data_IF_309134543201
#
_entry.id   IF_309134543201
#
_cell.length_a   1.000
_cell.length_b   1.000
_cell.length_c   1.000
_cell.angle_alpha   90.00
_cell.angle_beta   90.00
_cell.angle_gamma   90.00
#
_symmetry.space_group_name_H-M   'P 1'
#
loop_
_entity.id
_entity.type
_entity.pdbx_description
1 polymer ?
#
# COMPACT_ATOMS: atom_id res chain seq x y z
N UNK A 1 17.53 3.42 0.29
CA UNK A 1 16.59 4.71 1.35
C UNK A 1 18.25 5.93 1.55
N UNK A 2 18.11 6.50 2.40
CA UNK A 2 18.76 7.80 2.19
C UNK A 2 20.26 7.14 2.66
N UNK A 3 20.30 6.34 3.33
CA UNK A 3 21.66 5.28 3.40
C UNK A 3 22.24 4.90 2.02
N UNK A 4 22.06 4.86 1.30
CA UNK A 4 21.92 4.24 -0.13
C UNK A 4 21.57 2.77 -0.69
N UNK A 5 21.01 2.15 0.25
CA UNK A 5 20.67 0.79 0.32
C UNK A 5 19.48 0.72 -0.94
N UNK A 6 19.46 -0.31 -1.64
CA UNK A 6 18.51 -0.25 -2.26
C UNK A 6 17.98 -2.00 -2.77
N UNK A 7 16.75 -2.28 -2.57
CA UNK A 7 16.11 -3.79 -2.84
C UNK A 7 15.68 -3.76 -3.91
N UNK A 8 16.00 -4.38 -5.35
CA UNK A 8 14.85 -4.65 -6.10
C UNK A 8 13.72 -5.97 -6.26
N UNK A 9 13.20 -5.88 -6.60
CA UNK A 9 12.56 -7.47 -6.87
C UNK A 9 12.66 -8.16 -5.55
N UNK A 10 11.82 -7.97 -4.73
CA UNK A 10 12.32 -8.42 -3.37
C UNK A 10 10.72 -9.47 -3.37
N UNK A 11 11.41 -10.42 -3.15
CA UNK A 11 10.22 -12.12 -3.68
C UNK A 11 10.48 -12.86 -2.05
N UNK A 12 11.07 -12.84 -1.25
CA UNK A 12 11.26 -13.68 -0.32
C UNK A 12 9.98 -13.36 1.05
N UNK A 13 9.45 -12.19 0.93
CA UNK A 13 8.65 -11.89 1.99
C UNK A 13 7.67 -10.67 1.46
N UNK A 14 7.54 -10.90 0.01
CA UNK A 14 6.54 -10.48 -0.76
C UNK A 14 5.94 -11.08 -1.30
N UNK A 15 4.56 -11.60 -1.61
CA UNK A 15 3.86 -12.57 -2.31
C UNK A 15 2.54 -11.77 -3.18
N UNK A 16 2.90 -11.96 -4.67
CA UNK A 16 1.92 -11.34 -5.91
C UNK A 16 1.02 -12.24 -6.02
N UNK A 17 -0.24 -11.68 -6.20
CA UNK A 17 -1.26 -12.60 -6.84
C UNK A 17 -1.67 -12.34 -8.15
N UNK A 18 -1.55 -12.88 -9.17
CA UNK A 18 -2.20 -12.23 -10.20
C UNK A 18 -4.40 -12.22 -9.98
N UNK A 19 -4.76 -11.19 -10.25
CA UNK A 19 -6.28 -10.69 -10.30
C UNK A 19 -6.79 -10.50 -11.78
N UNK A 20 -7.73 -11.44 -12.17
CA UNK A 20 -9.32 -10.94 -13.44
C UNK A 20 -9.28 -9.70 -13.54
N UNK A 21 -10.09 -8.83 -14.27
CA UNK A 21 -10.30 -7.87 -14.49
C UNK A 21 -11.91 -7.82 -13.67
N UNK A 22 -12.20 -8.67 -12.96
CA UNK A 22 -12.81 -8.20 -11.70
C UNK A 22 -12.65 -8.41 -10.66
N UNK A 23 -11.38 -8.58 -10.13
CA UNK A 23 -10.59 -8.35 -9.08
C UNK A 23 -10.51 -10.33 -8.42
N UNK A 24 -11.09 -10.83 -9.01
CA UNK A 24 -10.71 -12.46 -8.48
C UNK A 24 -9.42 -12.95 -8.86
N UNK A 25 -9.07 -13.92 -7.73
CA UNK A 25 -7.78 -14.28 -8.02
C UNK A 25 -7.85 -15.44 -8.83
N UNK A 26 -6.88 -15.16 -9.70
CA UNK A 26 -6.49 -16.03 -11.19
C UNK A 26 -4.83 -16.77 -10.20
N UNK A 27 -6.02 -18.66 -9.96
CA UNK A 27 -4.70 -19.46 -9.62
C UNK A 27 -3.48 -19.26 -10.46
N UNK A 28 -2.02 -19.45 -9.94
CA UNK A 28 -0.93 -18.76 -10.56
C UNK A 28 -0.98 -20.77 -11.22
N UNK A 29 -0.76 -20.41 -12.72
CA UNK A 29 -0.15 -21.04 -13.45
C UNK A 29 1.05 -21.83 -12.69
N UNK A 30 1.87 -22.77 -12.57
CA UNK A 30 3.02 -23.06 -12.10
C UNK A 30 3.48 -22.52 -13.44
N UNK A 31 4.68 -21.82 -13.07
CA UNK A 31 5.76 -20.68 -13.97
C UNK A 31 6.58 -22.38 -14.81
N UNK A 32 5.79 -22.85 -15.28
CA UNK A 32 6.12 -24.81 -15.93
C UNK A 32 5.43 -25.37 -16.72
N UNK A 33 7.17 -24.94 -17.50
CA UNK A 33 7.16 -25.57 -18.91
C UNK A 33 6.04 -26.02 -20.17
N UNK A 34 5.87 -24.80 -20.83
CA UNK A 34 4.45 -25.13 -21.73
C UNK A 34 4.94 -24.60 -23.15
N UNK A 35 5.94 -23.58 -23.68
CA UNK A 35 6.11 -23.34 -24.38
C UNK A 35 5.86 -24.91 -25.06
N UNK A 36 5.33 -24.58 -26.59
CA UNK A 36 5.38 -25.85 -27.52
C UNK A 36 6.68 -26.56 -27.77
N UNK A 37 6.98 -27.82 -27.62
CA UNK A 37 8.01 -28.58 -27.80
C UNK A 37 8.30 -28.81 -29.06
N UNK A 38 9.35 -27.46 -29.40
CA UNK A 38 9.97 -27.00 -30.96
C UNK A 38 10.73 -28.55 -31.08
N UNK A 39 10.71 -29.80 -32.02
CA UNK A 39 11.57 -30.77 -31.44
C UNK A 39 13.24 -30.41 -32.11
N UNK A 40 12.89 -29.49 -32.84
CA UNK A 40 14.55 -29.39 -33.39
C UNK A 40 14.91 -27.21 -33.07
N UNK A 41 14.85 -26.80 -31.51
CA UNK A 41 15.02 -25.21 -31.60
C UNK A 41 16.39 -25.21 -32.22
N UNK A 42 16.56 -23.37 -32.43
CA UNK A 42 18.26 -23.00 -33.40
C UNK A 42 18.62 -22.72 -31.96
N UNK A 43 20.09 -23.41 -32.43
CA UNK A 43 21.42 -23.52 -31.21
C UNK A 43 21.86 -21.73 -31.66
N UNK A 44 22.80 -21.78 -30.70
CA UNK A 44 23.49 -20.58 -30.59
C UNK A 44 24.54 -20.56 -32.42
N UNK A 45 25.36 -21.67 -32.81
CA UNK A 45 25.97 -22.06 -33.60
C UNK A 45 25.22 -22.36 -34.82
N UNK A 46 23.98 -21.99 -34.81
CA UNK A 46 23.01 -21.69 -36.35
C UNK A 46 22.74 -22.83 -36.33
N UNK A 47 22.73 -24.23 -35.73
CA UNK A 47 22.36 -25.53 -36.45
C UNK A 47 21.19 -25.43 -35.63
N UNK A 48 20.58 -26.90 -35.71
CA UNK A 48 18.74 -27.63 -35.18
C UNK A 48 19.82 -28.46 -33.59
N UNK A 49 18.69 -28.31 -32.85
CA UNK A 49 19.46 -29.54 -32.23
C UNK A 49 18.65 -31.03 -32.58
N UNK A 50 20.39 -31.94 -32.16
CA UNK A 50 20.20 -32.82 -32.52
C UNK A 50 19.58 -34.19 -31.18
N UNK A 51 19.51 -35.27 -31.54
CA UNK A 51 19.03 -36.27 -30.25
C UNK A 51 19.82 -36.56 -29.15
N UNK A 52 21.09 -35.92 -29.25
CA UNK A 52 22.15 -36.07 -28.04
C UNK A 52 22.99 -34.96 -27.84
N UNK A 53 22.19 -34.03 -27.84
CA UNK A 53 22.72 -32.44 -27.83
C UNK A 53 22.25 -31.71 -26.61
N UNK A 54 22.76 -30.82 -25.77
CA UNK A 54 21.80 -29.80 -25.09
C UNK A 54 21.67 -28.96 -25.34
N UNK A 55 20.43 -28.37 -25.26
CA UNK A 55 19.95 -27.62 -26.25
C UNK A 55 20.65 -25.59 -25.27
N UNK A 56 20.94 -25.24 -26.14
CA UNK A 56 22.19 -24.00 -25.85
C UNK A 56 21.32 -22.69 -26.68
N UNK A 57 20.66 -22.06 -26.72
CA UNK A 57 20.23 -21.03 -26.89
C UNK A 57 20.81 -19.50 -27.09
N UNK A 58 21.10 -18.49 -27.88
CA UNK A 58 21.68 -17.75 -28.08
C UNK A 58 21.51 -16.30 -27.20
N UNK A 59 22.28 -15.66 -26.77
CA UNK A 59 21.88 -14.44 -25.94
C UNK A 59 22.19 -12.95 -26.86
N UNK A 60 21.95 -13.63 -28.47
CA UNK A 60 22.19 -12.05 -29.02
C UNK A 60 22.94 -11.15 -28.69
N UNK A 61 24.58 -12.08 -28.46
CA UNK A 61 25.70 -10.96 -28.05
C UNK A 61 25.69 -10.26 -26.73
N UNK A 62 24.55 -11.01 -26.18
CA UNK A 62 24.56 -10.04 -24.82
C UNK A 62 25.69 -11.17 -23.84
N UNK A 63 26.38 -12.39 -24.18
CA UNK A 63 27.14 -13.46 -23.45
C UNK A 63 28.05 -12.89 -22.44
N UNK A 64 28.08 -13.40 -21.48
CA UNK A 64 29.35 -12.86 -20.73
C UNK A 64 30.46 -13.45 -20.63
N UNK A 65 30.57 -14.82 -21.45
CA UNK A 65 31.73 -16.12 -21.42
C UNK A 65 30.95 -16.69 -22.95
N UNK A 66 32.21 -17.13 -23.69
CA UNK A 66 31.55 -18.28 -24.60
C UNK A 66 30.78 -19.72 -24.45
N UNK A 67 30.36 -19.82 -22.69
CA UNK A 67 29.68 -20.58 -22.34
C UNK A 67 28.54 -20.42 -21.66
N UNK A 68 27.96 -19.52 -22.27
CA UNK A 68 27.18 -18.94 -21.43
C UNK A 68 25.77 -19.40 -22.65
N UNK A 69 25.14 -19.70 -22.23
CA UNK A 69 23.66 -20.19 -22.93
C UNK A 69 21.92 -19.42 -22.24
N UNK A 70 21.48 -18.92 -23.32
CA UNK A 70 20.18 -18.01 -23.03
C UNK A 70 19.02 -19.06 -23.31
N UNK A 71 18.41 -19.64 -22.43
CA UNK A 71 17.17 -20.96 -23.01
C UNK A 71 16.14 -20.60 -22.64
N UNK A 72 15.53 -19.69 -22.18
CA UNK A 72 13.95 -19.23 -21.78
C UNK A 72 14.15 -17.28 -21.87
N UNK A 73 13.01 -16.81 -22.59
CA UNK A 73 12.81 -15.49 -23.07
C UNK A 73 13.48 -14.82 -21.68
N UNK A 74 13.34 -15.39 -20.47
CA UNK A 74 13.86 -15.13 -19.80
C UNK A 74 15.46 -14.05 -19.31
N UNK A 75 16.04 -15.67 -19.55
CA UNK A 75 17.37 -15.30 -19.53
C UNK A 75 18.16 -14.38 -20.34
N UNK A 76 17.59 -14.72 -21.82
CA UNK A 76 17.80 -13.21 -22.72
C UNK A 76 17.75 -12.23 -22.39
N UNK A 77 16.66 -11.96 -21.27
CA UNK A 77 15.98 -10.61 -21.01
C UNK A 77 17.24 -10.27 -19.90
N UNK A 78 17.52 -11.17 -19.03
CA UNK A 78 18.36 -11.04 -17.89
C UNK A 78 19.90 -10.92 -18.37
N UNK A 79 20.49 -11.35 -19.48
CA UNK A 79 21.93 -11.22 -19.99
C UNK A 79 21.89 -9.97 -20.75
N UNK A 80 20.79 -9.40 -21.68
CA UNK A 80 20.49 -7.77 -21.84
C UNK A 80 20.47 -6.47 -20.40
N UNK A 81 19.87 -6.86 -19.56
CA UNK A 81 19.90 -6.11 -18.33
C UNK A 81 21.32 -6.27 -17.82
N UNK A 82 22.10 -7.48 -17.51
CA UNK A 82 23.82 -7.36 -17.05
C UNK A 82 24.36 -6.52 -18.00
N UNK A 83 24.09 -6.40 -19.67
CA UNK A 83 25.09 -5.71 -20.15
C UNK A 83 24.66 -3.95 -20.51
N UNK A 84 23.21 -3.51 -19.70
CA UNK A 84 22.54 -2.38 -19.70
C UNK A 84 21.49 -2.22 -20.95
N UNK A 85 21.05 -3.32 -21.67
CA UNK A 85 20.68 -3.17 -23.03
C UNK A 85 19.01 -3.42 -22.60
N UNK A 86 18.39 -2.73 -23.15
CA UNK A 86 16.98 -3.13 -23.27
C UNK A 86 16.54 -4.12 -24.35
N UNK A 87 15.60 -4.90 -24.47
CA UNK A 87 15.34 -5.71 -25.38
C UNK A 87 13.69 -4.83 -26.05
N UNK A 88 14.49 -4.65 -27.40
CA UNK A 88 13.49 -3.44 -28.12
C UNK A 88 12.34 -4.10 -28.87
N UNK A 89 12.64 -5.65 -29.63
CA UNK A 89 11.84 -6.12 -29.97
C UNK A 89 11.56 -8.03 -29.77
N UNK A 90 10.87 -8.28 -28.67
CA UNK A 90 10.73 -9.89 -28.72
C UNK A 90 10.44 -10.68 -29.64
N UNK A 91 9.95 -9.86 -30.81
CA UNK A 91 9.55 -11.33 -31.78
C UNK A 91 10.85 -11.77 -32.47
N UNK A 92 11.56 -10.80 -32.35
CA UNK A 92 13.49 -11.27 -33.09
C UNK A 92 13.99 -11.89 -32.40
N UNK A 93 13.28 -12.31 -31.09
CA UNK A 93 14.25 -13.45 -29.97
C UNK A 93 13.51 -14.82 -30.33
N UNK A 94 14.27 -15.82 -30.82
CA UNK A 94 13.48 -17.30 -30.70
C UNK A 94 12.76 -17.97 -29.38
N UNK A 95 13.74 -17.67 -28.24
CA UNK A 95 13.09 -18.04 -27.12
C UNK A 95 11.76 -16.88 -26.66
N UNK A 96 11.89 -16.12 -26.78
CA UNK A 96 10.46 -14.95 -26.88
C UNK A 96 9.58 -15.67 -27.51
N UNK A 97 9.29 -15.90 -28.69
CA UNK A 97 8.18 -16.04 -29.70
C UNK A 97 7.63 -17.47 -29.55
N UNK A 98 8.72 -18.50 -29.29
CA UNK A 98 8.59 -19.51 -28.47
C UNK A 98 7.70 -19.92 -27.34
N UNK A 99 7.96 -19.08 -26.36
CA UNK A 99 7.37 -18.79 -25.12
C UNK A 99 5.73 -18.11 -25.10
N UNK A 100 5.83 -17.80 -26.64
CA UNK A 100 4.53 -16.74 -26.79
C UNK A 100 4.40 -15.17 -25.79
N UNK A 101 5.71 -14.53 -25.37
CA UNK A 101 5.79 -13.69 -24.73
C UNK A 101 4.67 -12.44 -25.06
N UNK A 102 4.96 -11.84 -26.22
CA UNK A 102 3.72 -11.05 -26.32
C UNK A 102 2.62 -11.23 -26.82
N UNK A 103 2.07 -12.81 -26.61
CA UNK A 103 0.54 -13.59 -26.44
C UNK A 103 0.52 -13.35 -25.23
N UNK A 104 1.23 -13.39 -24.33
CA UNK A 104 1.24 -13.77 -22.75
C UNK A 104 0.50 -12.08 -22.27
N UNK A 105 1.25 -11.31 -22.77
CA UNK A 105 1.22 -10.13 -22.68
C UNK A 105 0.07 -9.30 -23.00
N UNK A 106 -0.47 -9.66 -24.06
CA UNK A 106 -2.18 -9.70 -24.26
C UNK A 106 -2.76 -10.06 -23.93
N UNK A 107 -2.87 -11.24 -23.24
CA UNK A 107 -3.83 -12.27 -22.30
C UNK A 107 -3.81 -11.26 -21.13
N UNK A 108 -2.56 -11.12 -20.68
CA UNK A 108 -2.70 -10.26 -19.23
C UNK A 108 -3.36 -8.62 -19.26
N UNK A 109 -3.17 -8.42 -20.47
CA UNK A 109 -4.50 -6.81 -20.48
C UNK A 109 -5.62 -7.17 -20.18
N UNK A 110 -5.51 -5.82 -18.95
CA UNK A 110 -6.71 -6.13 -17.75
C UNK A 110 -6.63 -6.53 -16.44
N UNK A 111 -5.66 -7.37 -16.49
CA UNK A 111 -5.33 -8.23 -15.45
C UNK A 111 -4.88 -7.05 -13.98
N UNK A 112 -5.28 -7.15 -12.49
CA UNK A 112 -4.72 -6.88 -12.18
C UNK A 112 -4.05 -7.77 -10.60
N UNK A 113 -3.00 -7.16 -9.55
CA UNK A 113 -2.21 -7.93 -8.82
C UNK A 113 -2.45 -7.25 -8.14
N UNK A 114 -2.77 -8.45 -6.82
CA UNK A 114 -3.00 -8.35 -5.16
C UNK A 114 -1.51 -8.36 -4.42
N UNK A 115 -1.04 -7.54 -3.91
CA UNK A 115 0.28 -7.81 -3.54
C UNK A 115 0.22 -7.87 -1.83
N UNK A 116 1.16 -8.49 -1.12
CA UNK A 116 0.73 -8.71 0.44
C UNK A 116 2.27 -9.06 0.77
N UNK A 117 2.02 -9.21 2.31
CA UNK A 117 3.89 -9.21 2.79
C UNK A 117 4.32 -8.38 3.61
N UNK A 118 5.64 -8.12 4.40
CA UNK A 118 6.50 -7.21 5.13
C UNK A 118 7.29 -7.08 4.63
N UNK A 119 8.11 -6.04 4.71
CA UNK A 119 9.07 -5.38 4.63
C UNK A 119 10.24 -5.04 5.67
N UNK A 120 11.31 -5.66 5.69
CA UNK A 120 12.11 -4.74 7.12
C UNK A 120 13.10 -3.66 6.18
N UNK A 121 13.09 -3.02 6.72
CA UNK A 121 13.61 -1.46 6.41
C UNK A 121 14.44 -0.99 7.55
N UNK A 122 15.51 -0.56 6.79
CA UNK A 122 16.22 0.76 8.34
C UNK A 122 15.56 1.51 8.64
N UNK A 123 15.34 2.07 9.92
CA UNK A 123 15.16 3.05 10.27
C UNK A 123 15.52 4.50 10.42
N UNK A 124 15.18 5.07 8.70
CA UNK A 124 15.92 5.81 8.09
C UNK A 124 14.86 6.48 7.16
N UNK A 125 14.68 7.77 6.34
CA UNK A 125 13.77 7.98 5.14
C UNK A 125 14.14 7.06 4.19
N UNK A 126 12.70 6.52 3.68
CA UNK A 126 13.10 5.99 2.42
C UNK A 126 11.84 5.70 0.99
N UNK A 127 11.79 5.15 0.25
CA UNK A 127 10.71 4.70 -0.48
C UNK A 127 10.37 3.71 -1.09
N UNK A 128 9.38 3.08 -0.85
CA UNK A 128 9.16 1.93 -1.87
C UNK A 128 7.93 2.28 -2.74
N UNK A 129 7.67 1.96 -3.87
CA UNK A 129 7.10 2.11 -5.08
C UNK A 129 6.92 0.71 -6.14
N UNK A 130 5.64 0.68 -6.79
CA UNK A 130 5.47 -0.60 -7.30
C UNK A 130 4.89 0.52 -8.88
N UNK A 131 5.39 -0.11 -9.88
CA UNK A 131 5.81 0.26 -11.13
C UNK A 131 5.73 -0.87 -12.51
N UNK A 132 4.96 -0.29 -13.21
CA UNK A 132 4.94 -1.31 -14.20
C UNK A 132 6.57 -2.14 -14.64
N UNK A 133 6.88 -3.23 -15.32
CA UNK A 133 7.69 -3.77 -15.80
C UNK A 133 9.11 -4.46 -15.04
N UNK A 134 10.40 -4.66 -15.35
CA UNK A 134 11.09 -5.19 -14.12
C UNK A 134 11.87 -3.96 -14.03
N UNK A 135 12.19 -3.47 -13.24
CA UNK A 135 13.29 -2.39 -12.56
C UNK A 135 14.64 -3.19 -13.12
N UNK A 136 15.44 -2.13 -13.71
CA UNK A 136 17.01 -2.29 -14.44
C UNK A 136 17.68 -0.95 -13.96
N UNK A 137 18.70 -1.19 -13.08
CA UNK A 137 19.97 0.44 -13.31
C UNK A 137 20.89 0.46 -14.22
N UNK A 138 21.08 1.75 -14.97
CA UNK A 138 22.01 1.82 -15.90
C UNK A 138 22.52 3.05 -15.18
N UNK A 139 23.58 2.77 -15.56
CA UNK A 139 24.45 4.29 -15.10
C UNK A 139 23.75 5.39 -14.29
N UNK A 140 23.97 4.68 -12.80
CA UNK A 140 22.79 5.17 -11.58
C UNK A 140 21.70 5.96 -11.76
N UNK A 141 20.66 5.41 -13.48
CA UNK A 141 19.45 6.26 -13.41
C UNK A 141 18.52 4.58 -13.34
N UNK A 142 16.92 4.54 -12.43
CA UNK A 142 16.69 3.38 -12.29
C UNK A 142 15.85 3.56 -13.96
N UNK A 143 15.70 2.66 -14.58
CA UNK A 143 15.27 2.31 -16.52
C UNK A 143 14.27 1.26 -15.74
N UNK A 144 13.17 1.47 -16.24
CA UNK A 144 11.82 0.24 -16.31
C UNK A 144 12.18 -0.30 -18.01
N UNK A 145 12.07 -1.28 -17.77
CA UNK A 145 11.72 -2.04 -19.27
C UNK A 145 10.29 -1.70 -19.51
N UNK A 146 10.22 -0.30 -20.27
CA UNK A 146 8.82 -0.19 -20.50
C UNK A 146 8.38 -0.54 -21.99
N UNK A 147 9.78 -0.69 -22.90
CA UNK A 147 9.74 -0.86 -24.32
C UNK A 147 8.95 -1.74 -25.02
N UNK A 148 8.79 -3.17 -24.02
CA UNK A 148 8.13 -4.53 -24.06
C UNK A 148 6.41 -3.95 -24.22
N UNK A 149 5.99 -3.22 -23.08
CA UNK A 149 4.81 -2.57 -22.86
C UNK A 149 4.53 -1.39 -24.18
N UNK A 150 4.66 -1.60 -25.47
CA UNK A 150 4.46 -0.26 -26.04
C UNK A 150 2.99 0.59 -26.25
N UNK A 151 2.15 0.94 -25.07
CA UNK A 151 1.53 1.55 -24.58
C UNK A 151 1.57 2.73 -24.06
N UNK A 152 0.98 3.72 -24.51
CA UNK A 152 1.19 5.77 -24.35
C UNK A 152 0.31 5.45 -23.16
N UNK A 153 -0.28 4.49 -21.80
CA UNK A 153 -0.96 4.79 -21.32
C UNK A 153 -1.28 3.22 -20.41
N UNK A 154 -0.43 3.50 -18.80
CA UNK A 154 -0.40 2.60 -17.96
C UNK A 154 -1.89 3.07 -16.72
N UNK A 155 -2.18 1.54 -16.56
CA UNK A 155 -3.46 1.85 -15.22
C UNK A 155 -2.84 1.80 -14.06
N UNK A 156 -2.66 2.51 -12.65
CA UNK A 156 -1.66 2.70 -12.08
C UNK A 156 -3.14 2.86 -10.90
N UNK A 157 -4.54 2.64 -11.55
CA UNK A 157 -5.04 2.54 -10.00
C UNK A 157 -5.25 1.76 -9.04
N UNK A 158 -5.81 1.52 -7.73
CA UNK A 158 -4.97 1.05 -6.70
C UNK A 158 -5.86 0.75 -5.67
N UNK A 159 -6.16 -0.78 -4.86
CA UNK A 159 -6.94 -0.03 -3.62
C UNK A 159 -5.65 -0.58 -2.67
N UNK A 160 -5.19 -0.12 -1.23
CA UNK A 160 -5.05 -0.35 0.10
C UNK A 160 -5.47 -0.85 1.22
N UNK A 161 -5.67 -2.29 0.43
CA UNK A 161 -6.13 -3.01 1.68
C UNK A 161 -5.58 -2.93 2.84
N UNK A 162 -4.56 -2.97 3.34
CA UNK A 162 -3.62 -2.41 4.57
C UNK A 162 -2.39 -1.96 4.60
N UNK A 163 -2.07 -0.83 5.66
CA UNK A 163 -0.60 -0.40 5.22
C UNK A 163 -0.18 -0.15 6.44
N UNK A 164 0.95 -1.14 7.33
CA UNK A 164 1.26 -0.24 8.76
C UNK A 164 2.50 -0.25 8.99
N UNK A 165 2.82 0.35 9.77
CA UNK A 165 4.58 0.38 10.07
C UNK A 165 4.90 -0.01 11.68
N UNK A 166 5.20 -1.53 11.66
CA UNK A 166 5.69 -2.05 12.90
C UNK A 166 4.16 -2.67 13.59
N UNK A 167 4.19 -2.89 14.73
CA UNK A 167 3.17 -4.29 15.20
C UNK A 167 1.70 -3.55 15.54
N UNK A 168 0.75 -4.03 15.68
CA UNK A 168 -0.61 -3.23 15.90
C UNK A 168 -0.68 -3.45 17.54
N UNK A 169 -1.27 -1.91 17.59
CA UNK A 169 -1.88 -1.84 19.22
C UNK A 169 -3.21 -1.12 19.10
N UNK A 170 -4.05 -1.41 20.65
CA UNK A 170 -5.23 -0.86 20.52
C UNK A 170 -5.38 0.48 20.20
N UNK A 171 -6.39 0.73 19.73
CA UNK A 171 -7.05 2.09 19.20
C UNK A 171 -6.26 2.82 17.83
N UNK A 172 -5.30 2.33 17.40
CA UNK A 172 -4.56 2.38 16.23
C UNK A 172 -5.64 2.57 15.38
N UNK A 173 -5.36 3.62 14.78
CA UNK A 173 -6.15 3.78 13.31
C UNK A 173 -5.18 4.70 11.78
N UNK A 174 -4.55 3.47 10.71
CA UNK A 174 -4.40 3.63 9.90
C UNK A 174 -4.90 4.56 8.40
N UNK A 175 -4.58 5.50 8.26
CA UNK A 175 -5.31 6.48 7.00
C UNK A 175 -5.34 5.95 6.18
N UNK A 176 -4.47 4.96 5.61
CA UNK A 176 -4.41 4.14 4.31
C UNK A 176 -4.81 2.81 3.98
N UNK A 177 -5.51 2.28 5.43
CA UNK A 177 -6.35 0.89 5.56
C UNK A 177 -8.12 1.23 4.81
N UNK A 178 -7.89 0.37 3.39
CA UNK A 178 -9.34 0.50 2.62
C UNK A 178 -9.51 1.64 1.59
N UNK A 179 -8.11 2.40 1.46
CA UNK A 179 -8.30 3.73 0.17
C UNK A 179 -8.37 2.65 -0.89
N UNK A 180 -9.06 3.47 -1.59
CA UNK A 180 -8.97 3.32 -3.11
C UNK A 180 -9.06 4.65 -4.00
N UNK A 181 -8.40 4.25 -5.06
CA UNK A 181 -7.66 5.48 -6.31
C UNK A 181 -8.22 4.71 -7.36
N UNK A 182 -8.77 5.24 -8.58
CA UNK A 182 -9.00 5.40 -9.57
C UNK A 182 -8.49 6.30 -10.62
N UNK A 183 -7.97 6.08 -11.97
CA UNK A 183 -6.98 6.66 -12.35
C UNK A 183 -8.01 7.56 -13.28
N UNK A 184 -7.70 8.50 -13.97
CA UNK A 184 -8.47 9.34 -14.48
C UNK A 184 -7.39 9.73 -16.27
N UNK A 185 -6.48 10.10 -15.62
CA UNK A 185 -5.42 10.66 -16.76
C UNK A 185 -4.72 9.28 -17.43
N UNK A 186 -4.26 9.15 -18.70
CA UNK A 186 -3.96 8.22 -19.25
C UNK A 186 -2.57 7.45 -18.53
N UNK A 187 -1.72 8.18 -18.22
CA UNK A 187 -0.25 7.73 -17.86
C UNK A 187 -0.14 8.82 -16.47
N UNK A 188 0.52 8.11 -14.94
CA UNK A 188 0.89 9.30 -14.18
C UNK A 188 1.51 8.79 -13.15
N UNK A 189 1.98 9.44 -12.23
CA UNK A 189 2.86 8.86 -11.17
C UNK A 189 1.60 9.10 -9.51
N UNK A 190 1.42 8.33 -8.88
CA UNK A 190 0.68 8.48 -7.86
C UNK A 190 1.63 8.65 -6.61
N UNK A 191 1.62 9.67 -5.39
CA UNK A 191 2.62 9.59 -4.31
C UNK A 191 1.95 9.58 -3.40
N UNK A 192 2.18 8.96 -2.39
CA UNK A 192 1.80 8.75 -0.72
C UNK A 192 3.29 9.47 -0.09
N UNK A 193 3.30 10.60 0.50
CA UNK A 193 4.07 11.13 2.01
C UNK A 193 3.72 10.90 3.08
N UNK A 194 4.22 9.42 3.54
CA UNK A 194 3.97 9.27 4.74
C UNK A 194 5.19 9.82 6.01
N UNK A 195 4.45 10.57 7.00
CA UNK A 195 5.24 10.71 8.31
C UNK A 195 5.05 9.52 8.86
N UNK A 196 5.86 8.84 9.48
CA UNK A 196 6.17 7.31 10.43
C UNK A 196 5.92 8.34 12.02
N UNK A 197 5.36 7.94 12.86
CA UNK A 197 5.96 8.51 14.11
C UNK A 197 6.11 7.59 15.15
N UNK A 198 7.08 7.58 15.80
CA UNK A 198 7.76 6.32 16.44
C UNK A 198 6.03 6.76 18.22
N UNK A 199 5.68 5.47 18.72
CA UNK A 199 4.36 5.75 19.68
C UNK A 199 4.79 4.28 20.26
N UNK A 200 4.59 4.33 21.45
CA UNK A 200 4.88 3.40 22.30
C UNK A 200 3.55 3.56 23.15
N UNK A 201 2.85 2.08 23.24
CA UNK A 201 2.10 1.96 24.17
C UNK A 201 1.82 0.73 25.24
N UNK A 202 1.13 1.63 26.33
CA UNK A 202 1.79 0.79 27.71
C UNK A 202 0.05 0.63 28.15
N UNK A 203 -0.51 -0.53 28.23
CA UNK A 203 -1.17 -1.40 28.89
C UNK A 203 -1.38 -1.09 30.09
N UNK A 204 -2.80 -1.50 30.76
CA UNK A 204 -3.04 -0.81 32.30
C UNK A 204 -2.25 -2.44 32.99
N UNK A 205 -1.92 -3.46 32.40
CA UNK A 205 -0.65 -4.51 32.97
C UNK A 205 0.44 -3.95 33.39
N UNK A 206 0.61 -3.25 32.61
CA UNK A 206 2.17 -2.21 32.39
C UNK A 206 3.07 -3.39 31.43
N UNK A 207 2.32 -3.54 30.17
CA UNK A 207 3.11 -4.25 28.63
C UNK A 207 3.04 -3.47 28.03
N UNK A 208 3.98 -3.18 27.90
CA UNK A 208 4.56 -2.34 26.25
C UNK A 208 4.64 -2.87 25.19
N UNK A 209 4.17 -2.14 23.95
CA UNK A 209 4.25 -2.40 22.80
C UNK A 209 5.03 -1.02 22.08
N UNK A 210 6.24 -1.27 21.07
CA UNK A 210 6.80 -0.26 20.64
C UNK A 210 6.36 -0.33 19.09
N UNK A 211 5.43 0.39 18.86
CA UNK A 211 4.92 0.47 17.11
C UNK A 211 5.15 1.81 16.65
N UNK A 212 4.47 2.54 15.69
CA UNK A 212 4.72 3.24 14.89
C UNK A 212 2.56 3.73 14.71
N UNK A 213 2.88 4.80 13.97
CA UNK A 213 1.47 5.42 13.76
C UNK A 213 1.97 6.40 12.48
N UNK A 214 1.18 6.68 11.60
CA UNK A 214 1.49 7.45 10.56
C UNK A 214 0.35 8.40 10.49
N UNK A 215 0.82 9.62 9.30
CA UNK A 215 0.41 10.68 8.52
C UNK A 215 0.43 10.27 6.86
N UNK A 216 -0.57 10.86 6.38
CA UNK A 216 0.21 11.09 4.98
C UNK A 216 -0.69 12.26 3.98
N UNK A 217 0.30 12.10 3.19
CA UNK A 217 -0.46 13.18 2.24
C UNK A 217 -0.23 12.74 0.82
N UNK A 218 -1.06 12.86 0.12
CA UNK A 218 -1.56 12.15 -1.42
C UNK A 218 -1.20 13.32 -2.32
N UNK A 219 -0.78 13.15 -3.53
CA UNK A 219 -0.06 13.77 -4.85
C UNK A 219 -0.41 13.16 -5.68
N UNK A 220 -1.03 13.30 -6.91
CA UNK A 220 -0.82 12.74 -8.02
C UNK A 220 -0.73 13.58 -9.35
N UNK A 221 0.33 13.02 -9.75
CA UNK A 221 1.12 14.06 -10.83
C UNK A 221 1.03 13.09 -12.55
N UNK A 222 0.78 13.77 -13.20
CA UNK A 222 0.00 13.85 -14.52
C UNK A 222 1.24 13.58 -15.50
N UNK A 223 1.49 12.50 -16.82
CA UNK A 223 2.41 12.60 -17.54
C UNK A 223 1.91 13.66 -18.67
N UNK A 224 2.46 14.93 -18.18
CA UNK A 224 2.81 16.17 -19.48
C UNK A 224 3.46 15.43 -20.52
N UNK A 225 3.16 15.72 -21.53
CA UNK A 225 4.00 15.76 -22.96
C UNK A 225 5.18 16.64 -23.21
N UNK A 226 5.81 17.23 -22.68
CA UNK A 226 6.56 17.66 -22.94
C UNK A 226 7.68 17.51 -21.85
N UNK A 227 7.50 16.91 -20.87
CA UNK A 227 8.91 16.19 -19.56
C UNK A 227 9.39 15.15 -19.89
N UNK A 228 10.46 14.86 -19.87
CA UNK A 228 11.30 13.81 -19.56
C UNK A 228 10.35 12.95 -18.68
N UNK A 229 9.80 11.64 -19.47
CA UNK A 229 8.97 10.26 -18.78
C UNK A 229 9.15 10.53 -17.65
N UNK A 230 8.34 11.53 -16.54
CA UNK A 230 7.70 10.45 -15.01
C UNK A 230 7.52 9.04 -15.27
N UNK A 231 7.79 8.24 -14.33
CA UNK A 231 8.09 6.64 -14.60
C UNK A 231 6.21 6.60 -13.87
N UNK A 232 5.38 5.82 -14.72
CA UNK A 232 4.09 5.32 -14.07
C UNK A 232 4.12 4.95 -12.91
N UNK A 233 3.51 4.94 -12.04
CA UNK A 233 3.17 4.34 -10.51
C UNK A 233 3.37 4.69 -9.35
N UNK A 234 2.66 3.76 -8.84
CA UNK A 234 2.65 4.01 -7.24
C UNK A 234 3.66 3.94 -6.27
N UNK A 235 4.15 5.39 -5.66
CA UNK A 235 4.74 5.59 -5.18
C UNK A 235 5.00 6.03 -3.35
N UNK A 236 5.69 5.41 -2.67
CA UNK A 236 5.34 5.46 -1.09
C UNK A 236 6.46 6.30 -0.46
N UNK A 237 6.52 7.34 -0.12
CA UNK A 237 8.05 8.20 0.68
C UNK A 237 7.17 8.35 1.96
N UNK A 238 8.29 7.30 2.46
CA UNK A 238 8.43 7.62 4.20
C UNK A 238 9.49 8.08 4.73
N UNK A 239 9.10 9.02 5.79
CA UNK A 239 10.00 9.58 6.84
C UNK A 239 9.77 9.55 8.19
N UNK A 240 10.96 8.98 9.11
CA UNK A 240 10.22 9.11 10.13
C UNK A 240 10.17 10.74 11.41
N UNK A 241 9.08 10.70 11.86
CA UNK A 241 9.37 12.18 12.33
C UNK A 241 10.08 11.99 14.02
N UNK A 242 11.17 13.20 14.27
CA UNK A 242 11.40 13.27 15.73
C UNK A 242 10.64 13.51 16.72
N UNK A 243 9.55 13.27 16.35
CA UNK A 243 8.55 13.28 18.20
C UNK A 243 8.30 11.65 18.34
N UNK A 244 8.42 11.25 19.20
CA UNK A 244 7.96 10.27 20.05
C UNK A 244 6.31 10.29 20.72
N UNK A 245 5.22 9.31 20.46
CA UNK A 245 3.99 9.58 21.45
C UNK A 245 4.14 8.68 22.57
N UNK A 246 3.80 8.77 23.26
CA UNK A 246 3.70 7.44 24.29
C UNK A 246 2.44 7.25 24.54
N UNK A 247 1.34 6.12 24.57
CA UNK A 247 -0.21 6.23 25.42
C UNK A 247 0.09 5.43 26.33
N UNK A 248 -0.51 5.41 27.56
CA UNK A 248 -0.23 5.01 28.85
C UNK A 248 -2.33 4.64 29.13
N UNK A 249 -2.43 3.63 28.96
CA UNK A 249 -3.53 3.17 29.29
C UNK A 249 -3.60 3.01 31.31
N UNK A 250 -4.48 4.22 31.45
CA UNK A 250 -4.86 3.61 33.24
C UNK A 250 -6.69 3.29 33.47
N UNK A 251 -6.51 2.28 34.60
CA UNK A 251 -7.56 2.86 35.21
C UNK A 251 -8.36 3.77 35.84
N UNK A 252 -9.57 3.90 35.23
CA UNK A 252 -10.04 4.86 36.76
C UNK A 252 -10.14 4.59 38.15
N UNK A 253 -9.64 4.80 39.07
CA UNK A 253 -9.96 4.43 40.42
C UNK A 253 -11.10 4.24 40.64
N UNK A 254 -11.52 3.39 41.49
CA UNK A 254 -13.34 3.49 41.97
C UNK A 254 -13.93 4.17 42.46
N UNK A 255 -12.95 4.88 43.23
CA UNK A 255 -13.32 6.79 44.45
C UNK A 255 -13.86 7.46 43.43
N UNK A 256 -12.97 7.57 41.90
CA UNK A 256 -13.77 8.41 41.01
C UNK A 256 -14.74 7.86 40.24
N UNK A 257 -15.08 6.83 39.89
CA UNK A 257 -16.46 6.14 39.62
C UNK A 257 -17.36 6.57 40.71
N UNK A 258 -17.49 6.27 42.17
CA UNK A 258 -18.34 7.07 43.41
C UNK A 258 -18.42 8.14 43.30
N UNK A 259 -17.56 9.10 43.32
CA UNK A 259 -17.69 10.47 43.02
C UNK A 259 -18.41 10.86 42.25
N UNK A 260 -18.45 10.14 40.63
CA UNK A 260 -19.20 10.68 39.58
C UNK A 260 -20.78 10.02 40.05
N UNK A 261 -20.69 8.78 40.80
CA UNK A 261 -21.94 8.35 41.25
C UNK A 261 -22.90 9.28 42.30
N UNK A 262 -21.97 10.05 42.97
CA UNK A 262 -22.79 10.47 43.84
C UNK A 262 -22.88 12.15 43.73
N UNK A 263 -22.11 12.29 42.57
CA UNK A 263 -22.32 13.77 41.63
C UNK A 263 -23.53 13.89 40.74
N UNK A 264 -24.11 12.36 40.16
CA UNK A 264 -25.40 12.15 39.52
C UNK A 264 -26.61 12.02 40.58
N UNK A 265 -26.42 11.75 41.53
CA UNK A 265 -27.58 11.27 42.81
C UNK A 265 -27.67 12.81 43.29
N UNK A 266 -27.22 13.67 43.86
CA UNK A 266 -26.96 14.56 44.32
C UNK A 266 -27.19 15.97 43.42
N UNK A 267 -27.15 15.59 41.85
CA UNK A 267 -27.45 16.58 40.81
C UNK A 267 -29.17 16.68 41.07
N UNK A 268 -29.74 15.14 40.91
CA UNK A 268 -31.05 14.74 40.63
C UNK A 268 -31.88 15.03 41.80
N UNK A 269 -31.16 14.90 43.08
CA UNK A 269 -31.77 15.23 44.35
C UNK A 269 -32.16 16.61 44.39
N UNK A 270 -30.99 17.49 44.48
CA UNK A 270 -31.16 19.03 44.11
C UNK A 270 -32.22 19.79 42.91
N UNK A 271 -32.11 19.09 42.11
CA UNK A 271 -33.02 19.14 41.08
C UNK A 271 -34.68 18.94 41.65
N UNK A 272 -34.85 17.75 42.24
CA UNK A 272 -36.17 17.74 42.75
C UNK A 272 -36.47 18.49 43.82
N UNK A 273 -35.54 18.65 44.39
CA UNK A 273 -36.27 19.84 45.77
C UNK A 273 -36.35 21.11 44.89
N UNK A 274 -35.67 21.50 43.84
CA UNK A 274 -35.59 22.91 43.17
C UNK A 274 -37.03 23.02 42.61
N UNK A 275 -37.63 22.03 42.04
CA UNK A 275 -39.07 21.82 41.92
C UNK A 275 -39.85 21.70 42.53
N UNK A 276 -39.50 21.23 43.49
CA UNK A 276 -40.58 21.50 45.05
C UNK A 276 -40.63 22.57 45.90
N UNK A 277 -39.67 23.66 45.56
CA UNK A 277 -39.30 24.77 46.00
C UNK A 277 -40.86 26.02 45.29
N UNK A 278 -39.75 25.64 43.87
CA UNK A 278 -41.06 26.10 43.02
C UNK A 278 -41.73 25.81 42.91
N UNK A 279 -42.57 25.25 43.01
CA UNK A 279 -43.97 24.52 43.19
C UNK A 279 -44.47 25.15 44.16
N UNK A 280 -44.31 25.24 45.24
CA UNK A 280 -44.56 25.85 46.41
C UNK A 280 -44.47 27.19 46.50
N UNK A 281 -43.84 27.79 45.85
CA UNK A 281 -43.63 29.37 45.82
C UNK A 281 -44.51 29.78 44.76
N UNK A 282 -45.01 28.83 43.66
CA UNK A 282 -45.73 29.29 42.54
C UNK A 282 -47.29 29.06 43.57
N UNK A 283 -47.73 28.03 44.52
CA UNK A 283 -48.33 28.19 45.55
C UNK A 283 -48.89 29.32 46.79
N UNK A 284 -48.05 29.70 46.89
CA UNK A 284 -47.95 30.61 47.77
C UNK A 284 -48.26 31.43 47.05
N UNK A 285 -48.01 32.01 46.17
CA UNK A 285 -48.47 33.21 45.17
C UNK A 285 -49.43 33.53 44.62
N UNK A 286 -50.07 32.57 44.59
CA UNK A 286 -51.95 32.38 44.10
C UNK A 286 -52.68 32.44 45.78
N UNK A 287 -51.91 31.81 46.85
CA UNK A 287 -53.17 31.86 47.75
C UNK A 287 -52.76 33.38 48.27
N UNK A 288 -51.73 34.19 48.36
CA UNK A 288 -51.55 35.74 48.51
C UNK A 288 -52.34 36.21 47.11
N UNK A 289 -52.76 36.28 46.03
CA UNK A 289 -53.15 36.94 45.19
C UNK A 289 -54.71 36.88 45.41
N UNK A 290 -55.15 35.20 45.55
CA UNK A 290 -56.28 34.70 46.08
C UNK A 290 -56.78 35.77 47.75
N UNK A 291 -56.18 35.76 48.81
CA UNK A 291 -56.45 36.62 49.98
C UNK A 291 -56.52 37.68 49.61
N UNK A 292 -55.66 38.69 48.39
CA UNK A 292 -56.01 39.98 48.40
C UNK A 292 -57.05 40.44 47.91
N UNK A 293 -57.61 39.27 46.74
CA UNK A 293 -59.07 39.77 46.37
C UNK A 293 -59.87 39.35 47.41
N UNK A 294 -60.55 39.03 48.31
CA UNK A 294 -61.68 38.48 49.39
C UNK A 294 -60.81 39.43 51.12
N UNK A 295 -60.40 40.83 50.83
CA UNK A 295 -60.19 41.56 51.65
C UNK A 295 -61.47 42.61 51.14
N UNK A 296 -62.57 42.90 52.63
CA UNK A 296 -63.52 43.51 51.79
C UNK A 296 -63.02 44.83 52.05
N UNK A 297 -63.45 45.64 51.38
CA UNK A 297 -63.51 47.36 51.06
C UNK A 297 -63.88 48.14 52.72
N UNK A 298 -63.48 47.95 54.06
CA UNK A 298 -63.38 48.93 55.18
C UNK A 298 -63.14 49.84 55.40
N UNK A 299 -63.65 50.96 54.77
CA UNK A 299 -63.85 52.41 55.38
C UNK A 299 -64.74 52.34 56.56
#
# INVERSE_FOLDING_TARGET
>A
DISGEQHLDVRHDIIKKRLDAHGNVIESRQDGIGAPKIEKPLQRHGGRLEHNETYCGSCYGAEASDDDCCNSCEDVREAYRKKGWALSNPDLVDQCKREGFLQKIKDEEGEGCNIYGFLEVNKVAGNFHFAPGKSFQQSNVHVHDLLAFQKDSFNISHKINRLAFGDYFPGVVNPLDGVHWTQEQPSGMYQYFIKVVPTVYTDVSGHTIQSNQFSVTEHFKGAEINRLQSLPGVFFFYDLSPIKVTFTEQHVSFLHFLTNVCAIVGGTGAWEKSNRVNEKMIAMQYLEYDMLKHLPSLI
#
